data_IF_255515295011
#
_entry.id   IF_255515295011
#
_cell.length_a   1.000
_cell.length_b   1.000
_cell.length_c   1.000
_cell.angle_alpha   90.00
_cell.angle_beta   90.00
_cell.angle_gamma   90.00
#
_symmetry.space_group_name_H-M   'P 1'
#
loop_
_entity.id
_entity.type
_entity.pdbx_description
1 polymer ?
#
# COMPACT_ATOMS: atom_id res chain seq x y z
N UNK A 1 -28.73 9.64 12.38
CA UNK A 1 -27.05 9.50 11.50
C UNK A 1 -26.54 8.85 12.93
N UNK A 2 -26.12 7.62 12.22
CA UNK A 2 -24.96 6.44 13.17
C UNK A 2 -23.32 7.20 13.43
N UNK A 3 -23.10 6.32 14.43
CA UNK A 3 -21.84 7.04 14.90
C UNK A 3 -20.82 6.21 13.91
N UNK A 4 -19.64 7.19 13.19
CA UNK A 4 -18.95 6.64 12.71
C UNK A 4 -17.48 5.72 12.88
N UNK A 5 -17.92 5.55 13.72
CA UNK A 5 -16.48 4.63 14.89
C UNK A 5 -16.92 2.94 13.67
N UNK A 6 -17.80 2.47 13.75
CA UNK A 6 -17.51 1.37 12.62
C UNK A 6 -17.64 1.38 11.19
N UNK A 7 -17.40 2.64 10.57
CA UNK A 7 -17.62 2.96 9.31
C UNK A 7 -15.85 2.97 8.74
N UNK A 8 -14.82 3.45 9.42
CA UNK A 8 -13.24 3.47 9.66
C UNK A 8 -12.24 2.11 9.27
N UNK A 9 -12.75 0.99 10.34
CA UNK A 9 -12.74 -0.39 10.14
C UNK A 9 -13.07 -0.94 8.84
N UNK A 10 -14.39 -0.71 8.34
CA UNK A 10 -14.87 -1.02 7.49
C UNK A 10 -14.37 -0.36 5.83
N UNK A 11 -14.05 0.51 6.26
CA UNK A 11 -13.30 1.72 4.98
C UNK A 11 -11.49 0.89 5.02
N UNK A 12 -10.90 0.98 5.61
CA UNK A 12 -9.77 0.24 5.71
C UNK A 12 -9.54 -0.81 5.18
N UNK A 13 -10.74 -2.26 5.70
CA UNK A 13 -10.84 -3.55 5.48
C UNK A 13 -11.56 -3.20 3.79
N UNK A 14 -11.99 -2.86 3.48
CA UNK A 14 -12.87 -2.52 1.78
C UNK A 14 -11.32 -1.99 1.13
N UNK A 15 -10.57 -1.31 1.65
CA UNK A 15 -9.01 -0.38 0.64
C UNK A 15 -8.03 -1.50 0.24
N UNK A 16 -8.46 -2.78 1.58
CA UNK A 16 -7.27 -3.67 1.84
C UNK A 16 -7.51 -4.69 0.55
N UNK A 17 -8.75 -5.44 0.89
CA UNK A 17 -9.81 -6.34 -0.46
C UNK A 17 -9.56 -5.59 -1.99
N UNK A 18 -9.74 -4.32 -1.95
CA UNK A 18 -9.63 -3.73 -3.42
C UNK A 18 -7.99 -4.12 -3.47
N UNK A 19 -7.27 -3.92 -2.88
CA UNK A 19 -5.52 -3.89 -3.34
C UNK A 19 -5.07 -4.96 -3.72
N UNK A 20 -5.54 -5.96 -2.16
CA UNK A 20 -5.43 -7.59 -2.49
C UNK A 20 -5.95 -8.20 -3.43
N UNK A 21 -7.03 -7.91 -3.93
CA UNK A 21 -7.99 -8.64 -4.88
C UNK A 21 -7.55 -8.10 -6.60
N UNK A 22 -7.06 -7.22 -6.85
CA UNK A 22 -6.10 -5.93 -7.92
C UNK A 22 -5.03 -6.80 -8.09
N UNK A 23 -4.51 -7.16 -7.18
CA UNK A 23 -3.27 -7.48 -7.28
C UNK A 23 -2.77 -9.43 -7.88
N UNK A 24 -4.22 -10.10 -7.04
CA UNK A 24 -4.31 -11.38 -7.65
C UNK A 24 -4.70 -11.16 -9.03
N UNK A 25 -5.54 -10.76 -9.57
CA UNK A 25 -5.91 -10.63 -11.06
C UNK A 25 -5.22 -9.83 -11.87
N UNK A 26 -4.26 -8.75 -11.86
CA UNK A 26 -3.35 -8.30 -12.11
C UNK A 26 -2.97 -8.97 -13.71
N UNK A 27 -2.19 -10.01 -13.52
CA UNK A 27 -1.88 -10.52 -14.23
C UNK A 27 -3.11 -11.31 -15.61
N UNK A 28 -4.09 -11.48 -15.41
CA UNK A 28 -4.84 -11.94 -16.12
C UNK A 28 -5.94 -10.72 -16.92
N UNK A 29 -5.49 -9.57 -16.60
CA UNK A 29 -5.30 -8.34 -16.84
C UNK A 29 -4.86 -7.70 -17.97
N UNK A 30 -3.72 -8.24 -17.45
CA UNK A 30 -1.92 -7.68 -18.54
C UNK A 30 -2.31 -8.52 -19.47
N UNK A 31 -2.66 -9.97 -19.25
CA UNK A 31 -3.06 -11.16 -20.07
C UNK A 31 -4.19 -10.45 -21.80
N UNK A 32 -5.04 -10.13 -20.83
CA UNK A 32 -6.27 -9.89 -21.40
C UNK A 32 -5.60 -9.04 -22.40
N UNK A 33 -5.39 -7.84 -22.29
CA UNK A 33 -4.48 -6.74 -23.24
C UNK A 33 -3.26 -7.00 -23.66
N UNK A 34 -3.11 -8.22 -23.65
CA UNK A 34 -1.39 -8.50 -24.33
C UNK A 34 -0.59 -7.72 -23.64
N UNK A 35 -0.50 -6.89 -22.77
CA UNK A 35 0.63 -5.92 -22.25
C UNK A 35 1.76 -6.94 -21.50
N UNK A 36 3.03 -6.55 -22.22
CA UNK A 36 4.12 -7.25 -21.19
C UNK A 36 4.25 -6.32 -20.33
N UNK A 37 5.52 -6.20 -19.04
CA UNK A 37 5.70 -5.75 -17.94
C UNK A 37 5.95 -4.80 -17.62
N UNK A 38 6.56 -3.70 -19.18
CA UNK A 38 7.09 -2.40 -19.38
C UNK A 38 5.96 -1.60 -19.58
N UNK A 39 4.52 -2.39 -20.69
CA UNK A 39 3.68 -1.14 -20.93
C UNK A 39 2.61 -1.23 -19.82
N UNK A 40 2.87 -1.88 -19.19
CA UNK A 40 2.13 -2.59 -17.72
C UNK A 40 2.30 -1.48 -16.62
N UNK A 41 3.66 -1.73 -16.51
CA UNK A 41 4.14 -0.77 -15.40
C UNK A 41 4.09 0.91 -15.96
N UNK A 42 4.31 1.19 -17.09
CA UNK A 42 4.03 2.13 -17.25
C UNK A 42 2.62 3.06 -17.43
N UNK A 43 1.56 2.24 -17.39
CA UNK A 43 0.34 2.44 -17.12
C UNK A 43 -0.16 2.89 -15.16
N UNK A 44 0.54 2.03 -14.69
CA UNK A 44 0.38 1.79 -13.30
C UNK A 44 1.19 2.99 -12.75
N UNK A 45 2.34 2.97 -13.75
CA UNK A 45 2.92 4.80 -12.90
C UNK A 45 1.51 6.23 -13.31
N UNK A 46 1.11 6.16 -14.72
CA UNK A 46 0.05 7.02 -14.70
C UNK A 46 -0.58 7.20 -14.22
N UNK A 47 -1.21 6.36 -12.90
CA UNK A 47 -2.32 5.74 -12.04
C UNK A 47 -1.33 6.66 -10.82
N UNK A 48 -0.27 6.56 -10.66
CA UNK A 48 0.12 6.67 -9.79
C UNK A 48 0.70 8.35 -9.65
N UNK A 49 1.00 8.36 -10.52
CA UNK A 49 1.27 10.11 -10.88
C UNK A 49 0.00 10.79 -10.95
N UNK A 50 -1.30 10.23 -11.07
CA UNK A 50 -2.44 11.06 -10.98
C UNK A 50 -3.25 11.12 -9.89
N UNK A 51 -2.80 10.06 -8.81
CA UNK A 51 -3.26 9.98 -7.37
C UNK A 51 -2.28 10.98 -6.78
N UNK A 52 -1.01 11.85 -7.12
CA UNK A 52 -0.57 12.84 -6.51
C UNK A 52 -1.55 14.21 -6.52
N UNK A 53 -1.94 14.45 -7.82
CA UNK A 53 -2.65 16.23 -7.77
C UNK A 53 -4.46 15.67 -6.53
N UNK A 54 -4.96 14.13 -6.64
CA UNK A 54 -5.79 13.90 -6.15
C UNK A 54 -5.55 13.70 -4.41
N UNK A 55 -4.28 14.01 -3.51
CA UNK A 55 -4.10 13.36 -2.54
C UNK A 55 -3.75 14.94 -2.32
N UNK A 56 -3.38 15.67 -2.95
CA UNK A 56 -2.70 17.57 -2.38
C UNK A 56 -4.61 18.07 -2.56
N UNK A 57 -5.32 17.41 -3.64
CA UNK A 57 -6.79 18.21 -3.76
C UNK A 57 -7.92 17.66 -2.61
N UNK A 58 -7.73 16.45 -2.34
CA UNK A 58 -8.46 16.20 -1.17
C UNK A 58 -8.62 17.16 0.10
N UNK A 59 -7.77 17.06 0.72
CA UNK A 59 -7.88 18.27 1.75
C UNK A 59 -8.62 19.32 1.30
N UNK A 60 -8.70 19.56 0.53
CA UNK A 60 -9.95 20.98 0.84
C UNK A 60 -11.39 20.28 0.59
N UNK A 61 -11.07 19.39 0.12
CA UNK A 61 -12.70 19.14 -0.07
C UNK A 61 -13.36 18.46 1.59
N UNK A 62 -12.36 17.89 2.52
CA UNK A 62 -12.65 17.58 3.54
C UNK A 62 -12.45 18.78 4.69
N UNK A 63 -11.91 19.74 4.89
CA UNK A 63 -11.93 20.94 5.11
C UNK A 63 -13.44 21.60 4.96
N UNK A 64 -13.69 21.37 3.95
CA UNK A 64 -15.24 22.21 3.46
C UNK A 64 -16.81 21.42 3.60
N UNK A 65 -16.81 20.05 3.12
CA UNK A 65 -17.87 19.55 3.17
C UNK A 65 -17.48 18.00 3.72
N UNK A 66 -16.42 17.82 5.00
CA UNK A 66 -15.76 17.01 6.10
C UNK A 66 -15.81 15.82 5.27
N UNK A 67 -15.45 15.03 6.63
CA UNK A 67 -14.40 13.91 6.44
C UNK A 67 -15.71 12.46 5.77
N UNK A 68 -17.19 12.66 6.24
CA UNK A 68 -17.71 12.02 5.21
C UNK A 68 -18.25 12.13 3.57
N UNK A 69 -18.23 12.91 3.51
CA UNK A 69 -18.45 13.76 1.78
C UNK A 69 -16.89 13.21 1.47
N UNK A 70 -15.73 13.36 1.84
CA UNK A 70 -14.33 13.26 0.83
C UNK A 70 -14.26 11.76 1.07
N UNK A 71 -14.54 10.65 2.15
CA UNK A 71 -14.76 9.41 2.11
C UNK A 71 -15.38 8.76 1.26
N UNK A 72 -17.00 9.51 0.62
CA UNK A 72 -18.02 8.78 -0.12
C UNK A 72 -17.58 9.19 -1.38
N UNK A 73 -17.17 10.51 -1.98
CA UNK A 73 -16.44 10.87 -3.06
C UNK A 73 -15.61 10.25 -3.50
N UNK A 74 -14.48 9.73 -2.79
CA UNK A 74 -13.16 9.47 -3.03
C UNK A 74 -13.58 7.62 -3.62
N UNK A 75 -14.55 7.21 -2.64
CA UNK A 75 -14.70 5.75 -2.44
C UNK A 75 -15.95 5.32 -4.15
N UNK A 76 -16.21 6.57 -4.55
CA UNK A 76 -17.41 6.31 -5.57
C UNK A 76 -16.68 6.60 -6.50
N UNK A 77 -15.42 7.66 -6.99
CA UNK A 77 -14.63 7.74 -7.82
C UNK A 77 -13.44 6.65 -8.32
N UNK A 78 -13.41 5.53 -6.90
CA UNK A 78 -12.61 4.38 -7.40
C UNK A 78 -13.27 3.41 -7.04
N UNK A 79 -14.67 3.40 -7.03
CA UNK A 79 -15.63 2.35 -7.68
C UNK A 79 -15.96 2.66 -9.05
N UNK A 80 -15.84 3.66 -9.50
CA UNK A 80 -16.08 4.26 -10.83
C UNK A 80 -14.93 3.77 -11.53
N UNK A 81 -13.76 3.70 -11.66
CA UNK A 81 -12.37 3.50 -12.13
C UNK A 81 -12.46 2.12 -12.09
N UNK A 82 -12.72 1.05 -11.12
CA UNK A 82 -12.59 -0.58 -11.24
C UNK A 82 -13.94 -0.78 -12.37
N UNK A 83 -15.11 -0.17 -11.81
CA UNK A 83 -16.40 -0.46 -12.95
C UNK A 83 -15.98 -0.52 -14.28
N UNK A 84 -15.14 0.52 -14.75
CA UNK A 84 -14.79 1.03 -16.22
C UNK A 84 -13.79 0.04 -16.54
N UNK A 85 -12.73 -0.76 -15.96
CA UNK A 85 -11.77 -1.70 -15.61
C UNK A 85 -12.33 -2.87 -16.18
N UNK A 86 -13.66 -3.33 -15.87
CA UNK A 86 -14.64 -4.59 -15.96
C UNK A 86 -14.86 -4.50 -16.84
N UNK A 87 -15.41 -3.47 -17.69
CA UNK A 87 -16.23 -2.91 -18.78
C UNK A 87 -15.63 -2.72 -20.42
N UNK A 88 -14.39 -2.02 -19.79
CA UNK A 88 -13.82 -1.46 -20.95
C UNK A 88 -12.72 -2.27 -22.00
N UNK A 89 -12.98 -2.91 -22.90
CA UNK A 89 -12.05 -4.03 -24.04
C UNK A 89 -11.14 -2.90 -24.60
N UNK A 90 -11.17 -1.94 -24.61
CA UNK A 90 -10.14 -1.05 -25.51
C UNK A 90 -8.75 -0.38 -24.56
N UNK A 91 -7.43 -0.18 -24.82
CA UNK A 91 -6.07 -0.32 -24.26
C UNK A 91 -6.25 1.39 -23.56
N UNK A 92 -7.15 2.35 -25.11
CA UNK A 92 -6.75 3.81 -24.44
C UNK A 92 -8.12 3.90 -22.74
N UNK A 93 -8.78 3.13 -23.48
CA UNK A 93 -10.16 3.32 -21.86
C UNK A 93 -9.33 2.16 -20.75
N UNK A 94 -9.25 1.72 -20.87
CA UNK A 94 -8.73 0.86 -19.85
C UNK A 94 -6.83 1.69 -19.11
N UNK A 95 -6.13 2.59 -19.67
CA UNK A 95 -5.71 3.41 -19.19
C UNK A 95 -5.94 4.63 -18.40
N UNK A 96 -7.75 4.98 -19.04
CA UNK A 96 -8.51 6.28 -18.58
C UNK A 96 -8.99 5.44 -17.27
N UNK A 97 -9.42 4.50 -17.36
CA UNK A 97 -9.84 3.76 -16.08
C UNK A 97 -9.03 3.48 -14.39
N UNK A 98 -7.95 3.09 -14.98
CA UNK A 98 -7.04 2.93 -14.27
C UNK A 98 -6.35 4.50 -13.46
N UNK A 99 -6.55 5.24 -14.35
CA UNK A 99 -5.87 6.78 -13.94
C UNK A 99 -7.19 7.44 -13.21
N UNK A 100 -8.43 6.71 -13.35
CA UNK A 100 -9.53 7.11 -12.58
C UNK A 100 -9.35 6.57 -11.19
N UNK A 101 -9.32 5.16 -11.55
CA UNK A 101 -9.27 4.11 -10.34
C UNK A 101 -8.26 4.81 -8.96
N UNK A 102 -6.86 4.95 -9.38
CA UNK A 102 -5.03 5.29 -8.81
C UNK A 102 -5.88 7.03 -8.08
N UNK A 103 -6.56 7.74 -8.81
CA UNK A 103 -6.60 8.89 -8.28
C UNK A 103 -7.47 8.95 -7.48
N UNK A 104 -8.43 8.39 -7.21
CA UNK A 104 -9.77 7.83 -6.72
C UNK A 104 -8.64 7.44 -5.03
N UNK A 105 -8.16 5.81 -5.61
CA UNK A 105 -7.84 5.81 -4.56
C UNK A 105 -7.07 6.16 -3.77
N UNK A 106 -6.06 6.74 -4.24
CA UNK A 106 -4.82 7.79 -3.88
C UNK A 106 -5.56 9.18 -2.60
N UNK A 107 -6.71 9.49 -3.32
CA UNK A 107 -7.83 10.36 -2.72
C UNK A 107 -8.19 9.80 -1.35
N UNK A 108 -8.72 8.33 -1.53
CA UNK A 108 -9.64 7.74 -0.51
C UNK A 108 -8.54 7.60 0.69
N UNK A 109 -7.43 7.23 0.74
CA UNK A 109 -5.91 7.22 1.21
C UNK A 109 -6.03 8.00 2.27
N UNK A 110 -5.59 9.45 1.89
CA UNK A 110 -5.78 10.59 2.24
C UNK A 110 -7.13 10.47 3.35
N UNK A 111 -8.42 10.58 2.95
CA UNK A 111 -9.75 10.74 3.23
C UNK A 111 -9.65 10.17 4.65
N UNK A 112 -9.48 8.74 4.64
CA UNK A 112 -9.69 7.34 5.76
C UNK A 112 -8.28 8.19 6.81
N UNK A 113 -7.60 8.09 6.23
CA UNK A 113 -6.51 8.45 7.41
C UNK A 113 -6.37 9.54 8.02
N UNK A 114 -6.75 10.71 7.36
CA UNK A 114 -7.18 12.01 7.98
C UNK A 114 -8.54 12.01 8.68
N UNK A 115 -9.67 11.53 8.37
CA UNK A 115 -10.76 11.25 9.21
C UNK A 115 -10.14 10.17 10.59
N UNK A 116 -9.45 9.22 10.50
CA UNK A 116 -8.98 8.59 10.94
C UNK A 116 -8.09 9.04 12.82
N UNK A 117 -7.55 10.34 12.19
CA UNK A 117 -6.27 11.27 13.01
C UNK A 117 -7.62 12.41 13.55
N UNK A 118 -8.71 12.46 12.95
CA UNK A 118 -9.35 13.65 13.69
C UNK A 118 -10.57 12.79 14.35
N UNK A 119 -10.44 11.67 14.45
CA UNK A 119 -11.18 10.93 15.92
C UNK A 119 -10.98 10.70 16.72
N UNK A 120 -11.93 11.20 17.98
CA UNK A 120 -11.07 10.81 19.07
C UNK A 120 -10.53 9.54 19.55
N UNK A 121 -11.37 8.33 19.20
CA UNK A 121 -11.13 7.10 19.26
C UNK A 121 -10.35 6.22 18.50
N UNK A 122 -9.63 6.78 17.36
CA UNK A 122 -8.63 6.30 16.79
C UNK A 122 -7.45 6.50 16.21
N UNK A 123 -7.54 8.28 17.16
CA UNK A 123 -6.55 9.21 17.00
C UNK A 123 -5.24 8.74 17.81
N UNK A 124 -5.44 7.24 18.43
CA UNK A 124 -4.35 6.67 19.37
C UNK A 124 -3.65 5.64 18.58
N UNK A 125 -2.17 5.86 18.47
CA UNK A 125 -1.02 5.30 17.70
C UNK A 125 -1.41 3.81 17.55
N UNK A 126 -1.59 3.48 18.83
CA UNK A 126 -2.50 1.38 18.78
C UNK A 126 -3.65 1.67 18.01
N UNK A 127 -4.14 2.23 17.56
CA UNK A 127 -5.84 2.03 17.60
C UNK A 127 -5.22 2.30 15.63
N UNK A 128 -5.19 2.97 15.51
CA UNK A 128 -4.53 3.68 13.71
C UNK A 128 -3.53 1.98 13.39
N UNK A 129 -2.89 1.60 14.20
CA UNK A 129 -2.15 0.29 13.81
C UNK A 129 -3.20 -1.05 13.77
N UNK A 130 -4.69 -0.95 14.18
CA UNK A 130 -5.32 -1.89 13.96
C UNK A 130 -6.37 -1.10 12.84
N UNK A 131 -6.22 -0.07 12.64
CA UNK A 131 -7.22 0.08 10.91
C UNK A 131 -6.56 0.16 10.47
N UNK A 132 -4.84 -0.43 10.34
CA UNK A 132 -3.71 -0.68 9.00
C UNK A 132 -3.83 -2.16 9.04
N UNK A 133 -3.78 -2.97 10.42
CA UNK A 133 -4.23 -4.25 10.44
C UNK A 133 -5.76 -4.39 9.92
N UNK A 134 -6.58 -3.91 9.71
CA UNK A 134 -8.22 -4.08 8.69
C UNK A 134 -7.82 -4.10 7.60
N UNK A 135 -6.45 -2.93 7.15
CA UNK A 135 -6.44 -3.53 5.30
C UNK A 135 -5.78 -4.34 5.06
N UNK A 136 -4.97 -5.00 6.09
CA UNK A 136 -3.87 -6.15 5.59
C UNK A 136 -4.65 -7.51 5.96
N UNK A 137 -5.45 -7.54 6.92
CA UNK A 137 -6.82 -8.48 6.83
C UNK A 137 -7.80 -8.52 5.57
N UNK A 138 -7.84 -6.69 5.17
CA UNK A 138 -8.55 -7.08 3.91
C UNK A 138 -8.45 -7.35 2.60
N UNK A 139 -6.77 -7.15 2.85
CA UNK A 139 -5.79 -7.13 1.66
C UNK A 139 -5.97 -8.86 1.21
N UNK A 140 -5.58 -9.61 2.50
CA UNK A 140 -5.52 -11.12 2.69
C UNK A 140 -6.71 -11.62 1.78
N UNK A 141 -7.95 -11.34 2.03
CA UNK A 141 -9.26 -11.80 1.97
C UNK A 141 -9.38 -11.41 0.62
N UNK A 142 -9.44 -10.32 -0.13
CA UNK A 142 -8.80 -9.78 -1.48
C UNK A 142 -8.28 -10.72 -2.29
N UNK A 143 -6.64 -11.16 -1.87
CA UNK A 143 -5.82 -11.63 -2.93
C UNK A 143 -6.37 -13.43 -2.67
N UNK A 144 -6.88 -13.64 -1.81
CA UNK A 144 -7.64 -15.13 -1.61
C UNK A 144 -8.67 -15.59 -2.43
N UNK A 145 -9.96 -14.35 -2.21
CA UNK A 145 -11.30 -13.98 -2.85
C UNK A 145 -11.09 -14.16 -4.40
N UNK A 146 -10.09 -12.95 -4.81
CA UNK A 146 -9.54 -13.01 -6.47
C UNK A 146 -9.02 -13.84 -7.37
N UNK A 147 -8.01 -14.68 -6.47
CA UNK A 147 -7.06 -16.49 -6.83
C UNK A 147 -8.70 -17.05 -6.88
N UNK A 148 -9.44 -16.98 -5.86
CA UNK A 148 -10.59 -18.35 -5.53
C UNK A 148 -11.23 -18.06 -7.29
N UNK A 149 -11.56 -16.85 -8.05
CA UNK A 149 -12.27 -16.44 -8.90
C UNK A 149 -11.53 -17.23 -9.71
N UNK A 150 -10.20 -17.03 -10.15
CA UNK A 150 -9.32 -17.22 -10.98
C UNK A 150 -9.01 -18.63 -11.35
N UNK A 151 -9.46 -19.48 -10.29
CA UNK A 151 -9.79 -20.83 -10.45
C UNK A 151 -11.22 -21.76 -10.67
N UNK A 152 -11.87 -20.72 -11.14
CA UNK A 152 -12.96 -21.30 -11.70
C UNK A 152 -13.56 -20.35 -13.05
N UNK A 153 -14.72 -20.66 -13.94
CA UNK A 153 -14.95 -20.34 -15.31
C UNK A 153 -15.94 -19.02 -14.93
N UNK A 154 -15.53 -18.05 -13.88
CA UNK A 154 -16.06 -17.22 -13.62
C UNK A 154 -15.16 -15.84 -14.46
N UNK A 155 -15.88 -15.08 -15.20
CA UNK A 155 -15.11 -13.97 -15.63
C UNK A 155 -14.21 -13.27 -14.56
N UNK A 156 -12.80 -13.06 -14.34
CA UNK A 156 -11.91 -12.05 -13.40
C UNK A 156 -12.99 -10.57 -13.52
N UNK A 157 -13.50 -10.21 -14.80
CA UNK A 157 -13.80 -8.82 -14.55
C UNK A 157 -14.88 -8.79 -13.24
N UNK A 158 -15.91 -9.86 -12.92
CA UNK A 158 -16.42 -9.93 -11.89
C UNK A 158 -16.08 -9.43 -10.58
N UNK A 159 -15.08 -9.79 -10.37
CA UNK A 159 -13.97 -9.46 -9.18
C UNK A 159 -13.93 -7.49 -9.16
N UNK A 160 -14.16 -6.97 -9.93
CA UNK A 160 -13.95 -5.80 -9.99
C UNK A 160 -15.13 -4.83 -9.99
N UNK A 161 -16.67 -5.77 -10.63
CA UNK A 161 -17.56 -5.33 -9.77
C UNK A 161 -17.46 -5.42 -8.89
N UNK A 162 -17.45 -6.50 -8.05
CA UNK A 162 -17.74 -7.14 -6.43
C UNK A 162 -17.30 -5.80 -5.49
N UNK A 163 -15.33 -5.65 -6.01
CA UNK A 163 -15.14 -4.27 -5.60
C UNK A 163 -15.11 -2.87 -5.80
N UNK A 164 -16.08 -2.79 -6.67
CA UNK A 164 -17.03 -1.59 -7.09
C UNK A 164 -18.30 -1.26 -6.03
N UNK A 165 -18.91 -2.27 -6.16
CA UNK A 165 -20.34 -2.67 -4.98
C UNK A 165 -19.73 -2.16 -3.89
N UNK A 166 -18.68 -2.91 -3.12
CA UNK A 166 -18.15 -2.88 -1.80
C UNK A 166 -17.78 -1.38 -1.29
N UNK A 167 -17.03 -0.71 -2.30
CA UNK A 167 -16.70 0.63 -1.76
C UNK A 167 -17.79 1.87 -2.38
N UNK A 168 -18.79 1.53 -2.93
CA UNK A 168 -20.24 2.20 -2.70
C UNK A 168 -20.81 2.10 -1.40
N UNK A 169 -20.75 0.62 -1.34
CA UNK A 169 -21.51 0.42 0.45
C UNK A 169 -20.59 1.87 1.51
N UNK A 170 -19.34 1.52 1.18
CA UNK A 170 -18.56 2.08 2.46
C UNK A 170 -19.09 3.95 2.44
N UNK A 171 -18.88 4.15 0.69
CA UNK A 171 -19.62 5.26 0.40
C UNK A 171 -20.83 5.86 0.97
N UNK A 172 -21.89 4.86 0.75
CA UNK A 172 -23.27 5.41 1.26
C UNK A 172 -22.80 5.12 3.09
N UNK A 173 -22.42 4.32 3.61
CA UNK A 173 -22.36 4.45 5.13
C UNK A 173 -21.39 6.17 5.54
N UNK A 174 -20.45 6.05 5.00
CA UNK A 174 -19.13 7.34 5.38
C UNK A 174 -20.69 8.68 5.09
N UNK A 175 -21.27 8.91 4.43
CA UNK A 175 -22.00 9.63 4.00
C UNK A 175 -23.32 9.97 5.03
N UNK A 176 -23.75 8.89 5.53
CA UNK A 176 -25.08 8.98 6.81
C UNK A 176 -24.31 9.12 7.94
N UNK A 177 -23.22 9.12 8.25
CA UNK A 177 -22.51 8.96 9.45
C UNK A 177 -21.91 10.50 9.76
N UNK A 178 -21.92 10.50 11.01
CA UNK A 178 -21.21 12.10 11.84
C UNK A 178 -19.89 11.44 12.19
N UNK A 179 -19.25 12.98 11.67
CA UNK A 179 -17.93 12.80 11.79
C UNK A 179 -17.56 13.66 13.07
N UNK A 180 -16.32 13.73 12.78
CA UNK A 180 -15.75 14.80 14.22
C UNK A 180 -14.98 15.31 12.68
N UNK A 181 -14.37 16.55 12.72
CA UNK A 181 -12.98 17.61 12.19
C UNK A 181 -12.07 16.94 11.84
N UNK A 182 -11.42 17.28 10.86
CA UNK A 182 -9.55 17.07 10.93
C UNK A 182 -9.27 18.06 11.21
N UNK A 183 -7.70 17.48 11.93
CA UNK A 183 -7.22 18.49 12.33
C UNK A 183 -6.02 19.07 11.49
N UNK A 184 -6.66 20.39 11.35
CA UNK A 184 -5.62 21.19 9.97
C UNK A 184 -4.23 20.89 10.26
N UNK A 185 -3.65 20.26 9.01
CA UNK A 185 -2.02 20.31 9.27
C UNK A 185 -1.18 21.39 8.70
N UNK A 186 -0.46 22.28 9.88
CA UNK A 186 0.28 23.49 9.92
C UNK A 186 1.55 22.92 8.70
N UNK A 187 1.69 24.04 8.56
CA UNK A 187 3.43 23.89 7.58
C UNK A 187 4.17 23.35 8.47
N UNK A 188 5.76 23.00 8.02
CA UNK A 188 6.91 22.00 8.61
C UNK A 188 7.69 23.13 8.67
N UNK A 189 8.26 23.73 9.92
CA UNK A 189 9.65 24.59 9.52
C UNK A 189 10.99 24.36 8.70
N UNK A 190 11.63 24.62 8.06
CA UNK A 190 12.36 23.98 6.85
C UNK A 190 13.46 23.48 7.34
N UNK A 191 14.08 24.30 8.72
CA UNK A 191 15.30 23.50 9.35
C UNK A 191 14.77 21.91 9.93
N UNK A 192 13.05 21.77 10.01
CA UNK A 192 13.21 20.74 10.92
C UNK A 192 12.84 19.87 9.56
N UNK A 193 12.07 19.98 8.18
CA UNK A 193 12.29 19.55 7.13
C UNK A 193 13.22 18.86 6.69
N UNK A 194 14.66 19.56 6.71
CA UNK A 194 16.08 18.75 6.19
C UNK A 194 16.42 18.15 7.16
N UNK A 195 16.24 18.41 8.59
CA UNK A 195 16.32 17.39 9.63
C UNK A 195 15.81 15.48 9.22
N UNK A 196 14.42 15.91 8.76
CA UNK A 196 13.93 14.53 8.82
C UNK A 196 13.77 14.09 7.60
N UNK A 197 15.04 14.28 6.31
CA UNK A 197 15.09 14.09 5.01
C UNK A 197 15.78 12.87 5.21
N UNK A 198 16.79 11.69 5.99
CA UNK A 198 17.21 10.70 6.11
C UNK A 198 16.33 10.04 6.39
N UNK A 199 15.12 10.06 7.44
CA UNK A 199 13.79 9.32 7.60
C UNK A 199 13.17 9.25 6.67
N UNK A 200 12.85 10.21 5.81
CA UNK A 200 12.03 10.09 4.70
C UNK A 200 12.81 9.32 3.75
N UNK A 201 13.77 9.07 3.44
CA UNK A 201 14.48 7.84 2.36
C UNK A 201 14.36 6.56 2.54
N UNK A 202 14.61 6.60 4.71
CA UNK A 202 14.21 5.21 4.60
C UNK A 202 12.88 4.90 4.70
N UNK A 203 11.70 5.67 4.99
CA UNK A 203 10.51 5.52 4.58
C UNK A 203 10.29 5.22 3.11
N UNK A 204 10.92 5.69 1.93
CA UNK A 204 10.91 6.00 0.45
C UNK A 204 11.28 4.33 0.23
N UNK A 205 12.30 3.69 0.53
CA UNK A 205 12.94 2.64 0.36
C UNK A 205 12.15 1.65 0.93
N UNK A 206 11.34 1.64 2.22
CA UNK A 206 10.15 0.59 2.44
C UNK A 206 8.98 0.63 1.43
N UNK A 207 8.61 1.63 1.38
CA UNK A 207 7.63 1.59 0.32
C UNK A 207 7.71 1.59 -1.08
N UNK A 208 9.07 1.42 -1.36
CA UNK A 208 9.63 1.11 -2.44
C UNK A 208 9.44 -0.60 -2.50
N UNK A 209 10.08 -1.00 -1.36
CA UNK A 209 10.00 -2.70 -1.35
C UNK A 209 8.44 -2.97 -1.15
N UNK A 210 7.79 -2.50 -0.63
CA UNK A 210 6.33 -3.04 -0.22
C UNK A 210 5.23 -2.86 -1.76
N UNK A 211 5.28 -1.38 -2.30
CA UNK A 211 4.81 -1.58 -3.53
C UNK A 211 5.14 -2.25 -4.72
N UNK A 212 7.03 -2.65 -4.58
CA UNK A 212 7.45 -3.69 -5.90
C UNK A 212 7.02 -5.10 -5.08
N UNK A 213 7.18 -5.67 -4.24
CA UNK A 213 6.54 -6.96 -3.62
C UNK A 213 4.78 -6.84 -3.78
N UNK A 214 4.10 -6.26 -3.67
CA UNK A 214 3.21 -6.00 -3.84
C UNK A 214 2.14 -6.07 -5.05
N UNK A 215 2.88 -5.42 -5.83
CA UNK A 215 2.51 -5.08 -7.28
C UNK A 215 3.06 -6.26 -8.25
N UNK A 216 4.15 -6.99 -7.94
CA UNK A 216 4.78 -7.64 -8.45
C UNK A 216 4.63 -9.06 -7.84
N UNK A 217 3.99 -9.35 -7.50
CA UNK A 217 4.65 -11.08 -6.55
C UNK A 217 3.42 -11.75 -6.96
N UNK A 218 2.66 -11.76 -7.54
CA UNK A 218 1.40 -12.76 -8.57
C UNK A 218 2.13 -12.75 -9.92
N UNK A 219 2.40 -11.86 -10.66
CA UNK A 219 3.24 -11.68 -11.82
C UNK A 219 4.32 -12.47 -12.07
N UNK A 220 5.47 -12.19 -10.79
CA UNK A 220 6.51 -13.16 -11.08
C UNK A 220 6.07 -14.44 -10.21
N UNK A 221 5.49 -14.95 -10.00
CA UNK A 221 4.97 -16.16 -9.68
C UNK A 221 4.28 -16.90 -10.98
N UNK A 222 3.14 -16.41 -11.60
CA UNK A 222 2.64 -16.60 -12.62
C UNK A 222 3.82 -16.98 -13.76
N UNK A 223 4.46 -15.45 -14.18
CA UNK A 223 5.33 -15.22 -15.53
C UNK A 223 6.91 -16.00 -15.36
N UNK A 224 7.63 -15.87 -14.49
CA UNK A 224 8.76 -16.03 -14.29
C UNK A 224 8.56 -17.43 -13.74
N UNK A 225 7.61 -17.95 -12.67
CA UNK A 225 7.75 -19.43 -12.18
C UNK A 225 7.19 -20.25 -12.95
N UNK A 226 6.18 -20.00 -13.41
CA UNK A 226 5.10 -20.89 -14.06
C UNK A 226 3.71 -21.63 -13.13
N UNK A 227 3.65 -20.41 -12.21
CA UNK A 227 2.73 -20.67 -11.28
C UNK A 227 0.84 -21.32 -11.52
N UNK A 228 0.22 -21.78 -11.19
CA UNK A 228 -1.09 -21.52 -11.68
C UNK A 228 -1.57 -20.32 -11.09
N UNK A 229 -3.02 -19.85 -11.74
CA UNK A 229 -3.52 -18.41 -11.66
C UNK A 229 -4.20 -18.37 -9.87
N UNK A 230 -4.24 -19.46 -9.38
CA UNK A 230 -4.61 -19.34 -7.68
C UNK A 230 -3.40 -19.19 -6.87
N UNK A 231 -2.15 -20.05 -7.81
CA UNK A 231 -1.04 -20.15 -6.68
C UNK A 231 -0.01 -18.75 -7.05
N UNK A 232 -0.17 -18.07 -8.12
CA UNK A 232 -0.15 -16.97 -8.25
C UNK A 232 -0.35 -15.42 -7.26
N UNK A 233 -1.86 -15.77 -6.90
CA UNK A 233 -2.39 -14.92 -6.39
C UNK A 233 -2.34 -14.94 -4.24
N UNK A 234 -1.63 -16.75 -4.29
CA UNK A 234 -0.68 -16.72 -3.11
C UNK A 234 0.59 -15.68 -2.50
N UNK A 235 1.11 -14.99 -3.73
CA UNK A 235 2.04 -13.46 -3.68
C UNK A 235 1.57 -12.53 -2.43
N UNK A 236 0.66 -12.08 -3.39
CA UNK A 236 -0.05 -10.85 -2.38
C UNK A 236 -0.90 -11.60 -1.17
N UNK A 237 -1.14 -12.42 -1.27
CA UNK A 237 -2.12 -13.02 0.32
C UNK A 237 -0.76 -13.24 1.27
N UNK A 238 0.24 -13.57 0.41
CA UNK A 238 0.96 -14.11 1.63
C UNK A 238 1.75 -12.81 1.88
N UNK A 239 1.94 -11.54 1.08
CA UNK A 239 2.22 -10.29 1.67
C UNK A 239 1.22 -9.23 2.54
N UNK A 240 0.18 -9.53 2.68
CA UNK A 240 -0.87 -9.12 3.38
C UNK A 240 -1.01 -9.68 4.28
N UNK A 241 -0.66 -11.04 4.46
CA UNK A 241 -0.61 -11.81 6.03
C UNK A 241 0.56 -11.76 6.53
N UNK A 242 1.45 -11.41 5.67
CA UNK A 242 2.66 -11.11 6.71
C UNK A 242 3.07 -9.42 7.39
N UNK A 243 2.31 -8.71 6.47
CA UNK A 243 1.85 -7.26 7.02
C UNK A 243 1.10 -7.52 8.08
N UNK A 244 0.28 -8.13 7.88
CA UNK A 244 -1.25 -8.22 9.05
C UNK A 244 -0.74 -8.66 10.46
N UNK A 245 0.24 -9.98 10.03
CA UNK A 245 1.24 -10.32 11.50
C UNK A 245 2.14 -9.03 12.24
N UNK A 246 2.85 -8.91 10.93
CA UNK A 246 3.96 -7.45 11.46
C UNK A 246 3.67 -6.35 12.06
N UNK A 247 2.15 -5.94 12.03
CA UNK A 247 1.53 -4.58 12.38
C UNK A 247 1.25 -5.45 13.63
N UNK A 248 0.53 -6.42 13.98
CA UNK A 248 -0.14 -6.68 15.35
C UNK A 248 1.57 -7.11 16.33
N UNK A 249 2.43 -7.81 15.93
CA UNK A 249 3.32 -7.87 16.42
C UNK A 249 4.01 -7.15 17.28
N UNK A 250 3.90 -5.94 16.45
CA UNK A 250 4.88 -4.42 16.16
C UNK A 250 3.91 -3.58 17.31
N UNK A 251 2.44 -3.63 17.57
CA UNK A 251 1.57 -2.99 18.25
C UNK A 251 1.80 -3.41 19.93
N UNK A 252 2.27 -4.92 19.80
CA UNK A 252 2.40 -5.60 21.06
C UNK A 252 3.85 -5.29 21.41
N UNK A 253 4.58 -4.76 20.73
CA UNK A 253 6.47 -4.56 21.16
C UNK A 253 6.67 -3.72 21.08
N UNK A 254 5.98 -2.86 20.41
CA UNK A 254 6.67 -1.26 20.25
C UNK A 254 7.11 -0.53 21.60
N UNK A 255 8.37 -0.25 21.83
CA UNK A 255 9.31 0.16 22.33
C UNK A 255 10.25 -0.81 22.87
N UNK A 256 10.48 -1.73 22.99
CA UNK A 256 10.70 -3.09 23.63
C UNK A 256 11.93 -3.11 23.15
N UNK A 257 12.66 -3.04 22.54
CA UNK A 257 13.29 -3.49 20.86
C UNK A 257 14.70 -2.09 20.65
N UNK A 258 13.90 -1.06 20.99
CA UNK A 258 14.47 0.19 20.21
C UNK A 258 14.58 0.53 18.52
N UNK A 259 14.93 1.59 18.10
CA UNK A 259 14.96 1.66 16.96
C UNK A 259 15.75 1.24 15.84
N UNK A 260 16.99 1.07 16.44
CA UNK A 260 18.44 0.53 15.99
C UNK A 260 17.58 -0.81 15.41
N UNK A 261 17.85 -0.89 16.03
CA UNK A 261 17.41 -2.92 16.62
C UNK A 261 16.55 -3.26 15.89
N UNK A 262 15.38 -2.44 16.04
CA UNK A 262 14.23 -2.78 15.01
C UNK A 262 14.13 -2.73 13.44
N UNK A 263 15.16 -1.54 13.03
CA UNK A 263 15.30 -1.36 11.89
C UNK A 263 16.61 -2.21 11.16
N UNK A 264 17.60 -3.00 11.90
CA UNK A 264 18.48 -3.96 11.61
C UNK A 264 17.56 -5.37 11.28
N UNK A 265 16.56 -5.36 12.65
CA UNK A 265 15.85 -7.38 11.89
C UNK A 265 14.81 -6.98 10.59
N UNK A 266 13.93 -5.89 10.94
CA UNK A 266 13.66 -5.49 9.67
C UNK A 266 14.14 -5.46 8.35
N UNK A 267 15.31 -4.66 8.37
CA UNK A 267 16.30 -5.01 6.97
C UNK A 267 16.91 -6.47 6.49
N UNK A 268 17.16 -7.39 7.64
CA UNK A 268 17.91 -8.25 7.50
C UNK A 268 16.76 -9.40 7.13
N UNK A 269 15.17 -9.64 7.80
CA UNK A 269 13.87 -10.25 7.53
C UNK A 269 13.60 -10.09 5.82
N UNK A 270 13.42 -8.53 6.05
CA UNK A 270 13.42 -8.39 4.58
C UNK A 270 14.50 -8.83 3.16
N UNK A 271 16.08 -8.65 3.57
CA UNK A 271 16.96 -8.70 2.57
C UNK A 271 16.99 -10.33 2.67
N UNK A 272 17.17 -10.93 3.68
CA UNK A 272 17.25 -12.40 3.25
C UNK A 272 15.96 -13.44 2.56
N UNK A 273 14.55 -12.70 3.04
CA UNK A 273 13.14 -13.09 2.90
C UNK A 273 13.26 -13.34 1.09
N UNK A 274 13.34 -12.03 0.56
CA UNK A 274 13.72 -11.55 -0.84
C UNK A 274 14.85 -11.99 -1.90
N UNK A 275 15.64 -12.13 -0.80
CA UNK A 275 17.41 -13.14 -1.65
C UNK A 275 16.87 -14.40 -2.03
N UNK A 276 15.87 -15.38 -0.87
CA UNK A 276 15.50 -16.83 -0.76
C UNK A 276 14.70 -16.81 -2.18
N UNK A 277 13.23 -15.79 -2.10
CA UNK A 277 12.04 -15.68 -2.93
C UNK A 277 13.06 -15.56 -4.46
N UNK A 278 14.43 -14.81 -4.72
CA UNK A 278 14.51 -14.50 -5.92
C UNK A 278 15.43 -15.86 -6.28
N UNK A 279 16.17 -15.88 -5.62
CA UNK A 279 17.56 -16.98 -5.68
C UNK A 279 17.08 -18.42 -5.87
N UNK A 280 15.67 -18.89 -5.42
CA UNK A 280 15.25 -20.48 -5.28
C UNK A 280 14.19 -19.96 -6.45
N UNK A 281 14.29 -20.38 -7.74
CA UNK A 281 12.63 -20.02 -8.21
C UNK A 281 12.17 -21.33 -8.58
N UNK A 282 11.23 -21.53 -6.91
CA UNK A 282 10.29 -22.29 -6.89
C UNK A 282 9.06 -21.81 -5.94
N UNK A 283 8.11 -21.35 -6.80
CA UNK A 283 6.66 -21.08 -6.06
C UNK A 283 6.37 -21.48 -4.46
N UNK A 284 7.07 -22.53 -4.37
CA UNK A 284 6.81 -23.25 -2.95
C UNK A 284 7.99 -22.87 -1.94
N UNK A 285 8.80 -21.92 -2.44
CA UNK A 285 9.72 -21.43 -1.95
C UNK A 285 9.85 -19.82 -1.81
N UNK A 286 9.18 -19.29 -2.59
CA UNK A 286 8.75 -17.85 -3.01
C UNK A 286 8.43 -17.09 -2.41
N UNK A 287 6.93 -18.07 -2.10
CA UNK A 287 6.07 -17.39 -1.46
C UNK A 287 6.15 -17.41 0.20
N UNK A 288 6.78 -18.06 0.52
CA UNK A 288 7.55 -18.05 1.94
C UNK A 288 8.56 -16.94 2.24
N UNK A 289 8.97 -16.99 1.00
CA UNK A 289 10.55 -15.85 1.15
C UNK A 289 9.92 -14.82 0.93
N UNK A 290 8.87 -14.06 0.53
CA UNK A 290 7.94 -13.24 -0.07
C UNK A 290 7.25 -12.33 1.47
N UNK A 291 6.89 -13.64 1.98
CA UNK A 291 5.94 -13.39 3.24
C UNK A 291 7.21 -12.86 3.77
N UNK A 292 8.18 -13.82 4.38
CA UNK A 292 9.65 -13.49 5.15
C UNK A 292 9.67 -11.76 4.84
N UNK A 293 9.70 -11.28 4.05
CA UNK A 293 10.04 -10.09 3.02
C UNK A 293 9.42 -8.83 4.07
N UNK A 294 8.09 -9.04 3.33
CA UNK A 294 6.91 -8.10 3.71
C UNK A 294 6.82 -8.06 5.44
N UNK A 295 6.90 -9.14 6.38
CA UNK A 295 7.27 -9.07 7.32
C UNK A 295 8.19 -8.44 8.52
N UNK A 296 9.30 -8.26 7.65
CA UNK A 296 10.06 -7.28 7.67
C UNK A 296 10.17 -5.94 7.71
N UNK A 297 9.40 -5.70 6.00
CA UNK A 297 9.31 -4.63 6.14
C UNK A 297 8.36 -3.69 6.44
N UNK A 298 7.37 -4.62 7.17
CA UNK A 298 5.55 -4.06 8.16
C UNK A 298 6.48 -3.01 9.47
N UNK A 299 8.21 -3.26 9.49
CA UNK A 299 8.49 -2.57 10.77
C UNK A 299 8.62 -1.35 10.49
N UNK A 300 9.60 -0.86 9.37
CA UNK A 300 10.06 -0.23 8.80
C UNK A 300 9.31 1.36 9.38
N UNK A 301 8.13 1.78 8.75
CA UNK A 301 7.59 2.69 8.00
C UNK A 301 6.78 3.17 10.32
N UNK A 302 6.54 2.27 10.74
CA UNK A 302 6.23 2.78 11.83
C UNK A 302 7.34 3.12 13.07
N UNK A 303 8.91 2.75 12.26
CA UNK A 303 9.77 3.26 13.61
C UNK A 303 10.15 4.62 13.01
N UNK A 304 10.10 4.73 11.73
CA UNK A 304 10.84 5.51 10.96
C UNK A 304 10.00 6.99 11.46
N UNK A 305 9.03 6.63 11.31
CA UNK A 305 7.48 7.98 12.34
C UNK A 305 7.82 8.16 13.13
N UNK A 306 8.20 7.19 13.87
CA UNK A 306 7.89 7.24 15.18
C UNK A 306 9.20 7.95 15.84
N UNK A 307 10.35 7.65 15.31
CA UNK A 307 11.73 8.65 15.50
C UNK A 307 11.55 10.25 14.53
N UNK A 308 10.54 10.37 13.77
CA UNK A 308 10.82 11.61 13.04
C UNK A 308 9.82 12.18 14.30
N UNK A 309 8.64 11.86 14.66
CA UNK A 309 7.89 12.40 16.00
C UNK A 309 8.49 13.05 16.96
N UNK A 310 9.93 11.87 17.53
CA UNK A 310 10.70 12.09 18.59
C UNK A 310 11.53 13.22 18.60
N UNK A 311 12.22 13.14 17.39
CA UNK A 311 13.17 14.47 16.85
C UNK A 311 12.40 15.73 16.97
N UNK A 312 11.34 15.61 16.16
CA UNK A 312 10.68 17.01 16.17
C UNK A 312 9.83 17.50 17.07
N UNK A 313 10.12 17.22 18.28
CA UNK A 313 8.99 17.46 19.73
C UNK A 313 7.83 18.07 19.56
N UNK A 314 7.88 19.41 19.73
CA UNK A 314 6.82 20.14 19.43
C UNK A 314 6.38 20.30 18.00
N UNK A 315 7.16 19.80 16.83
CA UNK A 315 6.28 19.52 15.62
C UNK A 315 6.11 17.97 14.87
N UNK A 316 5.76 17.01 15.86
CA UNK A 316 6.00 15.84 15.71
C UNK A 316 4.99 14.91 14.96
N UNK A 317 3.67 15.42 15.24
CA UNK A 317 3.07 14.79 13.89
C UNK A 317 2.89 15.64 12.12
N UNK A 318 3.86 17.09 12.51
CA UNK A 318 3.84 17.74 10.74
C UNK A 318 4.67 17.02 10.17
N UNK A 319 5.89 16.60 11.36
CA UNK A 319 7.33 15.82 11.20
C UNK A 319 6.73 14.52 10.29
N UNK A 320 5.91 13.67 11.09
CA UNK A 320 5.53 12.25 10.78
C UNK A 320 5.11 12.19 9.50
N UNK A 321 3.57 13.25 9.16
CA UNK A 321 3.14 13.37 8.00
C UNK A 321 3.81 13.70 6.87
N UNK A 322 5.24 14.77 6.88
CA UNK A 322 6.39 14.96 5.84
C UNK A 322 6.98 13.86 5.87
N UNK A 323 7.43 13.08 6.84
CA UNK A 323 8.09 12.04 6.56
C UNK A 323 7.46 10.84 5.93
N UNK A 324 6.14 10.71 5.95
CA UNK A 324 5.12 9.62 4.96
C UNK A 324 5.42 10.34 3.68
N UNK A 325 4.53 11.44 3.60
CA UNK A 325 4.29 12.50 2.43
C UNK A 325 5.60 12.04 1.22
N UNK A 326 6.45 12.43 1.64
CA UNK A 326 7.78 12.13 1.30
C UNK A 326 8.26 10.88 0.73
N UNK A 327 7.97 10.17 1.68
CA UNK A 327 8.00 8.30 1.24
C UNK A 327 7.44 7.70 0.49
N UNK A 328 5.99 8.48 0.24
CA UNK A 328 5.04 8.03 -0.53
C UNK A 328 5.63 7.83 -1.92
N UNK A 329 6.54 8.82 -2.66
CA UNK A 329 7.27 8.74 -3.66
C UNK A 329 7.50 6.89 -3.81
N UNK A 330 8.28 6.65 -2.70
CA UNK A 330 8.71 5.26 -3.01
C UNK A 330 7.54 4.19 -3.56
N UNK A 331 6.39 4.37 -3.36
CA UNK A 331 5.66 3.23 -3.94
C UNK A 331 4.90 4.41 -5.29
N UNK A 332 5.57 5.37 -5.80
CA UNK A 332 5.51 5.51 -7.18
C UNK A 332 6.75 4.86 -8.22
N UNK A 333 7.84 5.46 -7.42
CA UNK A 333 9.01 4.95 -8.19
C UNK A 333 8.98 3.34 -8.06
N UNK A 334 8.67 2.24 -7.35
CA UNK A 334 8.90 1.23 -7.13
C UNK A 334 8.57 -0.11 -8.56
N UNK A 335 7.09 -0.13 -8.50
CA UNK A 335 6.73 -0.48 -9.18
C UNK A 335 7.04 -0.19 -10.30
N UNK A 336 7.21 1.09 -10.62
CA UNK A 336 7.29 1.76 -11.84
C UNK A 336 9.04 1.16 -12.65
N UNK A 337 10.32 1.15 -11.50
CA UNK A 337 11.10 1.16 -11.96
C UNK A 337 11.41 -0.49 -12.25
N UNK A 338 10.46 -1.36 -11.61
CA UNK A 338 9.99 -3.13 -11.59
C UNK A 338 9.71 -3.09 -12.96
N UNK A 339 8.51 -2.24 -13.53
CA UNK A 339 7.95 -2.58 -14.44
C UNK A 339 8.79 -2.26 -15.64
N UNK A 340 9.95 -1.06 -15.73
CA UNK A 340 10.67 -0.64 -17.18
C UNK A 340 11.64 -1.65 -16.73
N UNK A 341 12.07 -2.04 -15.82
CA UNK A 341 13.64 -2.85 -15.88
C UNK A 341 13.34 -4.75 -15.82
N UNK A 342 12.05 -5.01 -15.67
CA UNK A 342 11.71 -6.21 -15.32
C UNK A 342 11.08 -6.45 -17.43
N UNK A 343 10.94 -5.54 -18.08
CA UNK A 343 10.58 -5.63 -19.74
C UNK A 343 12.40 -5.76 -20.70
N UNK A 344 12.97 -5.47 -19.75
CA UNK A 344 14.45 -5.64 -20.33
C UNK A 344 15.67 -6.81 -20.04
N UNK A 345 15.35 -7.04 -18.51
CA UNK A 345 16.12 -7.57 -17.55
C UNK A 345 15.24 -9.06 -16.94
N UNK A 346 14.12 -9.06 -17.11
CA UNK A 346 12.92 -10.24 -16.76
C UNK A 346 12.96 -9.47 -14.73
N UNK A 347 11.55 -9.71 -14.83
CA UNK A 347 11.09 -9.52 -13.29
C UNK A 347 11.92 -9.92 -12.11
N UNK A 348 12.33 -10.93 -12.25
CA UNK A 348 13.14 -11.56 -11.08
C UNK A 348 14.41 -10.46 -10.93
N UNK A 349 15.53 -10.09 -12.15
CA UNK A 349 16.58 -9.15 -11.80
C UNK A 349 15.74 -7.87 -11.70
N UNK A 350 14.34 -7.07 -11.98
CA UNK A 350 14.10 -6.25 -11.21
C UNK A 350 13.50 -6.17 -9.90
N UNK A 351 13.19 -6.81 -9.56
CA UNK A 351 12.51 -7.31 -8.61
C UNK A 351 14.13 -7.19 -7.16
N UNK A 352 15.24 -7.62 -7.85
CA UNK A 352 16.51 -7.10 -6.87
C UNK A 352 16.55 -6.29 -6.18
N UNK A 353 15.79 -4.95 -6.54
CA UNK A 353 15.47 -3.54 -6.21
C UNK A 353 15.15 -3.99 -4.79
N UNK A 354 14.41 -4.93 -4.45
CA UNK A 354 14.06 -5.23 -2.80
C UNK A 354 14.95 -5.28 -1.76
N UNK A 355 15.56 -6.42 -2.16
CA UNK A 355 16.81 -6.85 -1.61
C UNK A 355 17.71 -5.50 -1.64
N UNK A 356 17.85 -4.45 -1.91
CA UNK A 356 19.17 -3.40 -2.29
C UNK A 356 18.05 -2.93 -1.29
N UNK A 357 16.83 -2.48 -1.29
CA UNK A 357 16.70 -1.04 -0.30
C UNK A 357 16.68 -1.69 0.68
N UNK A 358 16.28 -3.27 1.25
CA UNK A 358 16.38 -3.59 2.66
C UNK A 358 18.23 -3.69 3.04
N UNK A 359 18.96 -3.87 2.05
CA UNK A 359 20.42 -3.69 2.60
C UNK A 359 20.71 -2.05 3.03
N UNK A 360 20.66 -1.07 2.41
CA UNK A 360 20.21 -0.32 2.81
C UNK A 360 19.79 0.46 4.04
N UNK A 361 18.57 -0.01 4.55
CA UNK A 361 17.64 -0.10 5.40
C UNK A 361 18.54 -0.61 6.73
N UNK A 362 19.23 -1.79 6.31
CA UNK A 362 20.46 -2.79 7.57
C UNK A 362 21.16 -2.10 7.64
N UNK A 363 21.95 -1.34 6.75
CA UNK A 363 23.06 -0.19 7.31
C UNK A 363 22.76 0.93 7.85
N UNK A 364 21.73 1.27 7.43
CA UNK A 364 21.28 2.73 7.82
C UNK A 364 20.60 2.30 9.18
N UNK A 365 20.59 1.26 9.84
CA UNK A 365 20.26 1.03 11.28
C UNK A 365 21.45 1.10 12.35
N UNK A 366 22.54 1.01 11.57
CA UNK A 366 23.82 0.67 12.50
C UNK A 366 24.33 2.57 12.76
N UNK A 367 23.51 3.83 11.92
CA UNK A 367 24.10 4.76 11.79
C UNK A 367 23.42 5.65 12.63
N UNK A 368 24.35 7.44 12.88
CA UNK A 368 23.08 8.02 13.82
C UNK A 368 21.60 8.49 13.11
N UNK A 369 21.01 7.97 11.88
CA UNK A 369 20.08 7.79 11.61
C UNK A 369 19.01 7.17 12.18
N UNK A 370 19.51 5.80 12.83
CA UNK A 370 18.60 5.35 13.81
C UNK A 370 18.93 5.22 15.33
N UNK A 371 19.67 6.46 15.51
CA UNK A 371 19.62 6.68 17.08
C UNK A 371 18.71 7.34 17.45
N UNK A 372 17.88 7.04 18.72
CA UNK A 372 17.11 7.99 19.44
C UNK A 372 17.95 9.10 20.34
#
# INVERSE_FOLDING_TARGET
>A
MRPSFPVLPAAFGTFGLVWGAWQAVLPDLANHHGLSTGPLGAILTLGFAASLPAMLGIGRLLDRAGPGWGIGLTAVAMAGGLGLVGMLGSLPALILAVVIFAAGSGAFDVAINGAAMGHQTWNRPARLTLLHAAFSAGGLIGALGGGAVLGTDIPFEITYFVLAASLSLVAVLAARSRWEGIPSAGSVPRAVALAMLPLAVLAGLAFLAEGSMETWSAIYLRDELGAAAFIGALGPAAFHAAMLVGRLIGAAVAGSLGASTTLFVAGALTLVGMSVALLVPLPAVAIPGMALGALGASFVVPVVVSLAAQRAGAHAGRAASYVLTLGYAGFLVGPSFVGILGEVAGLRVALAIVPLAAAIILVASRTRVARS
#
